data_IF_963031909638
#
_entry.id   IF_963031909638
#
_cell.length_a   1.000
_cell.length_b   1.000
_cell.length_c   1.000
_cell.angle_alpha   90.00
_cell.angle_beta   90.00
_cell.angle_gamma   90.00
#
_symmetry.space_group_name_H-M   'P 1'
#
loop_
_entity.id
_entity.type
_entity.pdbx_description
1 polymer ?
#
# COMPACT_ATOMS: atom_id res chain seq x y z
N UNK A 1 -5.10 -15.07 4.21
CA UNK A 1 -3.32 -14.40 4.74
C UNK A 1 -1.99 -15.15 4.33
N UNK A 2 -1.08 -14.67 4.11
CA UNK A 2 -0.03 -14.87 3.31
C UNK A 2 0.66 -15.81 4.42
N UNK A 3 0.70 -16.90 3.83
CA UNK A 3 1.16 -18.34 5.01
C UNK A 3 2.72 -18.27 4.32
N UNK A 4 3.48 -18.04 3.84
CA UNK A 4 5.00 -18.40 4.55
C UNK A 4 5.43 -17.35 4.93
N UNK A 5 6.84 -17.64 5.73
CA UNK A 5 7.42 -17.03 6.80
C UNK A 5 8.35 -15.94 5.47
N UNK A 6 8.61 -14.90 6.34
CA UNK A 6 9.03 -13.18 5.80
C UNK A 6 10.16 -13.72 4.47
N UNK A 7 11.28 -14.73 5.12
CA UNK A 7 12.24 -15.27 4.12
C UNK A 7 12.06 -16.25 2.56
N UNK A 8 10.99 -17.13 2.58
CA UNK A 8 10.22 -17.94 1.83
C UNK A 8 9.73 -17.02 0.85
N UNK A 9 8.94 -15.93 1.64
CA UNK A 9 8.55 -14.90 0.37
C UNK A 9 9.37 -14.32 -0.43
N UNK A 10 10.49 -13.40 0.37
CA UNK A 10 11.96 -12.97 -0.35
C UNK A 10 11.88 -13.64 -1.64
N UNK A 11 12.73 -15.04 -0.63
CA UNK A 11 13.23 -15.87 -2.08
C UNK A 11 11.83 -16.22 -3.21
N UNK A 12 11.41 -16.35 -2.74
CA UNK A 12 10.06 -16.94 -3.94
C UNK A 12 10.29 -15.36 -4.91
N UNK A 13 9.66 -14.41 -4.28
CA UNK A 13 9.74 -13.66 -5.37
C UNK A 13 11.17 -13.12 -6.10
N UNK A 14 12.05 -13.17 -5.52
CA UNK A 14 13.24 -12.97 -6.25
C UNK A 14 13.75 -14.21 -6.93
N UNK A 15 13.44 -15.36 -6.89
CA UNK A 15 13.60 -16.40 -7.76
C UNK A 15 13.08 -16.23 -9.14
N UNK A 16 11.50 -16.21 -8.80
CA UNK A 16 10.41 -16.16 -10.09
C UNK A 16 10.20 -14.81 -10.66
N UNK A 17 10.90 -13.94 -10.06
CA UNK A 17 10.63 -12.38 -11.34
C UNK A 17 11.71 -11.86 -11.44
N UNK A 18 13.03 -12.14 -10.74
CA UNK A 18 14.30 -11.92 -10.81
C UNK A 18 14.14 -10.24 -10.37
N UNK A 19 13.56 -10.20 -9.35
CA UNK A 19 13.63 -9.04 -8.88
C UNK A 19 13.67 -8.61 -7.09
N UNK A 20 14.11 -7.58 -6.14
CA UNK A 20 14.45 -7.67 -5.31
C UNK A 20 13.53 -6.13 -4.54
N UNK A 21 11.99 -6.74 -3.98
CA UNK A 21 11.26 -6.12 -3.93
C UNK A 21 12.14 -5.67 -2.05
N UNK A 22 11.59 -4.11 -2.22
CA UNK A 22 11.82 -3.67 -0.21
C UNK A 22 10.32 -4.11 0.33
N UNK A 23 10.31 -5.37 0.45
CA UNK A 23 9.32 -5.88 1.48
C UNK A 23 10.29 -5.48 3.33
N UNK A 24 9.10 -5.30 3.42
CA UNK A 24 8.76 -4.74 4.98
C UNK A 24 8.22 -6.39 6.12
N UNK A 25 8.31 -6.37 7.05
CA UNK A 25 8.13 -7.73 8.05
C UNK A 25 6.58 -7.28 8.11
N UNK A 26 5.96 -8.77 8.79
CA UNK A 26 4.87 -8.62 8.48
C UNK A 26 4.19 -7.96 9.73
N UNK A 27 2.73 -7.16 9.19
CA UNK A 27 2.20 -6.10 9.99
C UNK A 27 0.84 -6.66 10.32
N UNK A 28 -0.03 -6.41 11.12
CA UNK A 28 -1.49 -5.97 11.17
C UNK A 28 -2.12 -4.63 10.68
N UNK A 29 -3.16 -4.90 9.66
CA UNK A 29 -3.31 -3.49 8.75
C UNK A 29 -4.88 -3.26 9.43
N UNK A 30 -5.50 -4.11 9.60
CA UNK A 30 -6.83 -3.95 10.27
C UNK A 30 -6.54 -4.63 12.30
N UNK A 31 -7.96 -4.22 12.67
CA UNK A 31 -7.71 -4.36 14.30
C UNK A 31 -7.30 -3.85 15.48
N UNK A 32 -7.32 -4.37 16.49
CA UNK A 32 -6.97 -3.35 17.72
C UNK A 32 -5.45 -3.01 17.39
N UNK A 33 -4.49 -4.92 16.77
CA UNK A 33 -3.54 -4.46 17.09
C UNK A 33 -2.85 -4.09 15.87
N UNK A 34 -3.32 -3.04 14.58
CA UNK A 34 -3.05 -2.58 13.62
C UNK A 34 -1.58 -1.88 13.83
N UNK A 35 -0.89 -1.37 12.54
CA UNK A 35 0.50 -1.01 12.90
C UNK A 35 0.38 0.20 12.62
N UNK A 36 0.74 1.37 13.37
CA UNK A 36 0.36 2.50 13.67
C UNK A 36 0.15 3.30 12.11
N UNK A 37 1.13 3.00 11.43
CA UNK A 37 1.29 3.43 9.99
C UNK A 37 -0.29 3.09 8.90
N UNK A 38 -0.73 2.18 9.31
CA UNK A 38 -1.77 1.37 8.28
C UNK A 38 -2.81 2.36 9.27
N UNK A 39 -2.93 2.22 10.73
CA UNK A 39 -4.14 3.47 11.48
C UNK A 39 -3.92 4.83 10.82
N UNK A 40 -2.83 5.36 10.74
CA UNK A 40 -2.21 6.88 10.23
C UNK A 40 -3.22 6.99 8.58
N UNK A 41 -3.11 5.84 7.59
CA UNK A 41 -3.26 5.96 6.60
C UNK A 41 -4.88 5.68 6.04
N UNK A 42 -5.40 4.81 6.59
CA UNK A 42 -6.55 4.79 6.67
C UNK A 42 -7.29 6.09 7.56
N UNK A 43 -6.97 6.54 8.53
CA UNK A 43 -7.36 7.87 9.35
C UNK A 43 -7.23 8.79 7.86
N UNK A 44 -6.04 9.25 7.26
CA UNK A 44 -6.26 10.58 6.02
C UNK A 44 -7.17 9.62 4.88
N UNK A 45 -6.86 8.63 4.61
CA UNK A 45 -7.51 8.02 3.53
C UNK A 45 -8.63 7.09 3.65
N UNK A 46 -9.71 7.58 4.23
CA UNK A 46 -10.51 6.44 4.78
C UNK A 46 -11.19 5.55 3.40
N UNK A 47 -12.37 4.76 4.19
CA UNK A 47 -13.11 3.70 2.76
C UNK A 47 -14.77 4.58 3.20
N UNK A 48 -15.49 4.65 2.23
CA UNK A 48 -16.67 4.81 2.22
C UNK A 48 -17.47 4.28 3.21
N UNK A 49 -17.65 3.07 3.60
CA UNK A 49 -18.73 2.45 4.93
C UNK A 49 -17.75 2.33 5.96
N UNK A 50 -16.23 2.02 5.84
CA UNK A 50 -15.49 1.62 6.96
C UNK A 50 -14.04 2.21 6.35
N UNK A 51 -13.29 2.09 7.33
CA UNK A 51 -11.63 2.46 7.03
C UNK A 51 -10.88 1.45 6.55
N UNK A 52 -11.53 0.48 7.12
CA UNK A 52 -11.04 -0.98 7.30
C UNK A 52 -10.32 -1.17 5.78
N UNK A 53 -8.71 -2.01 5.55
CA UNK A 53 -8.27 -2.73 4.31
C UNK A 53 -9.57 -3.78 4.17
N UNK A 54 -9.89 -3.54 3.05
CA UNK A 54 -10.82 -5.08 2.44
C UNK A 54 -10.33 -6.23 1.94
N UNK A 55 -8.91 -6.24 1.32
CA UNK A 55 -8.60 -7.27 0.83
C UNK A 55 -6.69 -6.63 0.46
N UNK A 56 -6.24 -7.80 -0.12
CA UNK A 56 -4.96 -7.80 -0.48
C UNK A 56 -4.55 -6.84 -1.80
N UNK A 57 -3.39 -5.73 -1.78
CA UNK A 57 -3.26 -4.79 -2.75
C UNK A 57 -4.25 -3.79 -2.23
N UNK A 58 -5.05 -3.56 -1.71
CA UNK A 58 -4.91 -2.05 -1.15
C UNK A 58 -3.42 -0.91 -1.63
N UNK A 59 -3.97 -0.02 -2.38
CA UNK A 59 -2.38 1.11 -2.32
C UNK A 59 -2.72 2.25 -1.98
N UNK A 60 -1.93 2.38 -1.12
CA UNK A 60 -2.31 4.09 -0.72
C UNK A 60 -0.75 5.25 -1.30
N UNK A 61 -1.69 6.17 -1.93
CA UNK A 61 -0.43 7.74 -2.54
C UNK A 61 -0.04 8.20 -1.72
N UNK A 62 1.40 8.65 -1.25
CA UNK A 62 1.65 9.65 -0.07
C UNK A 62 2.78 10.45 -1.10
N UNK A 63 2.54 11.95 -0.78
CA UNK A 63 3.47 12.92 -1.58
C UNK A 63 4.65 12.75 -0.72
N UNK A 64 5.57 14.12 -1.43
CA UNK A 64 6.84 14.13 -0.91
C UNK A 64 6.88 14.99 0.45
N UNK A 65 5.67 15.50 1.09
CA UNK A 65 5.63 16.20 2.35
C UNK A 65 5.07 14.96 3.60
N UNK A 66 4.84 13.88 3.03
CA UNK A 66 4.07 12.52 4.00
C UNK A 66 2.46 13.18 3.85
N UNK A 67 2.01 13.62 3.08
CA UNK A 67 0.26 13.69 2.84
C UNK A 67 0.06 12.36 2.41
N UNK A 68 -1.34 11.56 2.61
CA UNK A 68 -2.00 10.47 2.34
C UNK A 68 -2.51 11.30 0.99
N UNK A 69 -2.39 11.14 -0.32
CA UNK A 69 -3.40 12.47 -1.28
C UNK A 69 -4.09 11.37 -1.41
N UNK A 70 -4.45 9.75 -1.96
CA UNK A 70 -5.44 8.77 -2.07
C UNK A 70 -5.08 7.29 -1.84
N UNK A 71 -6.13 7.05 -1.62
CA UNK A 71 -6.72 5.47 -1.85
C UNK A 71 -7.06 4.88 -2.82
N UNK A 72 -6.07 3.45 -3.11
CA UNK A 72 -6.59 2.59 -4.45
C UNK A 72 -7.50 1.36 -3.96
N UNK A 73 -8.51 0.84 -4.33
CA UNK A 73 -8.39 -0.11 -4.37
C UNK A 73 -8.22 -1.68 -4.85
N UNK A 74 -8.28 -2.54 -4.19
CA UNK A 74 -7.19 -3.50 -4.85
C UNK A 74 -7.25 -3.97 -6.64
N UNK A 75 -8.73 -3.60 -6.87
CA UNK A 75 -9.00 -3.87 -8.19
C UNK A 75 -7.96 -2.76 -9.26
N UNK A 76 -8.10 -1.78 -8.70
CA UNK A 76 -7.01 -0.39 -9.06
C UNK A 76 -6.36 -0.91 -9.59
N UNK A 77 -5.97 -0.84 -11.28
CA UNK A 77 -4.16 -1.41 -11.94
C UNK A 77 -3.40 -0.46 -11.88
N UNK A 78 -1.77 -0.73 -11.37
CA UNK A 78 -1.12 0.28 -11.28
C UNK A 78 -0.88 1.18 -12.41
N UNK A 79 -1.02 0.89 -13.84
CA UNK A 79 -1.40 1.54 -14.96
C UNK A 79 -2.00 2.67 -15.06
N UNK A 80 -3.36 2.77 -14.08
CA UNK A 80 -4.19 3.70 -13.76
C UNK A 80 -4.14 5.09 -13.25
N UNK A 81 -3.01 4.41 -12.17
CA UNK A 81 -2.46 5.52 -11.18
C UNK A 81 -1.18 6.27 -11.10
N UNK A 82 -0.72 5.74 -12.75
CA UNK A 82 1.05 6.62 -13.47
C UNK A 82 0.04 8.02 -13.28
N UNK A 83 -0.69 8.06 -14.03
CA UNK A 83 -1.57 10.03 -13.71
C UNK A 83 -1.30 10.54 -12.76
N UNK A 84 -1.86 10.08 -11.30
CA UNK A 84 -1.56 10.83 -10.15
C UNK A 84 -0.03 10.83 -10.05
N UNK A 85 0.63 9.66 -9.86
CA UNK A 85 2.03 9.57 -9.46
C UNK A 85 2.59 10.76 -9.96
N UNK A 86 2.49 11.31 -11.58
CA UNK A 86 3.30 12.20 -12.51
C UNK A 86 2.92 13.39 -11.56
N UNK A 87 1.40 13.25 -11.24
CA UNK A 87 1.02 15.06 -10.46
C UNK A 87 1.78 15.18 -9.62
N UNK A 88 2.08 14.08 -8.82
CA UNK A 88 2.56 14.64 -7.32
C UNK A 88 4.39 14.52 -7.49
N UNK A 89 4.53 13.97 -8.65
CA UNK A 89 6.21 14.26 -8.91
C UNK A 89 6.45 15.88 -9.45
N UNK A 90 5.82 16.29 -9.82
CA UNK A 90 5.93 17.35 -10.78
C UNK A 90 5.39 18.95 -9.77
N UNK A 91 5.08 18.26 -8.45
CA UNK A 91 4.76 19.50 -7.98
C UNK A 91 3.39 20.15 -7.80
N UNK A 92 2.65 19.34 -8.94
CA UNK A 92 1.06 19.75 -9.00
C UNK A 92 0.20 18.87 -7.63
N UNK A 93 -0.87 19.42 -6.97
CA UNK A 93 -1.72 18.94 -6.23
C UNK A 93 -2.80 18.15 -6.85
N UNK A 94 -2.97 16.71 -6.49
CA UNK A 94 -4.16 15.83 -6.48
C UNK A 94 -5.21 15.80 -6.29
#
# INVERSE_FOLDING_TARGET
>A
MEPGCELDIKEFITKKYEFEPDLYSKVEVNGDNAHPLYKFLKEEQGGTITDAIKWNFTKFLVDRNGHVVKRYSPQTQPKDIVKDIETILNGAKV
#
